data_IF_242988918211
#
_entry.id   IF_242988918211
#
_cell.length_a   1.000
_cell.length_b   1.000
_cell.length_c   1.000
_cell.angle_alpha   90.00
_cell.angle_beta   90.00
_cell.angle_gamma   90.00
#
_symmetry.space_group_name_H-M   'P 1'
#
loop_
_entity.id
_entity.type
_entity.pdbx_description
1 polymer ?
#
# COMPACT_ATOMS: atom_id res chain seq x y z
N UNK A 1 -13.09 -14.60 12.55
CA UNK A 1 -13.35 -13.32 11.88
C UNK A 1 -12.41 -12.67 12.29
N UNK A 2 -12.30 -11.14 11.12
CA UNK A 2 -11.26 -10.18 11.59
C UNK A 2 -12.85 -9.20 12.43
N UNK A 3 -12.34 -8.53 12.98
CA UNK A 3 -13.18 -7.54 14.38
C UNK A 3 -12.79 -6.39 13.79
N UNK A 4 -13.73 -5.17 13.38
CA UNK A 4 -14.05 -4.11 13.16
C UNK A 4 -14.25 -3.42 14.24
N UNK A 5 -13.33 -2.66 14.98
CA UNK A 5 -13.66 -1.83 15.78
C UNK A 5 -14.40 -0.50 16.05
N UNK A 6 -14.28 -0.13 14.40
CA UNK A 6 -14.71 1.55 14.64
C UNK A 6 -13.90 2.79 15.50
N UNK A 7 -12.85 2.40 16.52
CA UNK A 7 -12.08 2.78 16.79
C UNK A 7 -11.10 3.81 16.09
N UNK A 8 -10.22 4.74 16.52
CA UNK A 8 -8.88 5.45 15.70
C UNK A 8 -7.86 5.04 16.78
N UNK A 9 -6.42 5.21 15.99
CA UNK A 9 -5.01 4.94 16.68
C UNK A 9 -5.11 6.38 17.25
N UNK A 10 -4.31 6.79 18.09
CA UNK A 10 -3.80 8.04 18.34
C UNK A 10 -2.34 7.81 17.98
N UNK A 11 -2.48 8.98 17.02
CA UNK A 11 -1.08 9.06 15.81
C UNK A 11 -1.08 8.47 15.30
N UNK A 12 -1.75 8.22 14.65
CA UNK A 12 -2.42 7.68 13.08
C UNK A 12 -2.43 8.88 12.30
N UNK A 13 -1.66 9.06 10.90
CA UNK A 13 -1.55 10.16 10.22
C UNK A 13 -2.76 9.63 9.32
N UNK A 14 -3.63 10.26 8.58
CA UNK A 14 -4.54 10.01 8.09
C UNK A 14 -4.68 9.73 6.18
N UNK A 15 -3.56 10.45 5.96
CA UNK A 15 -3.17 11.21 4.62
C UNK A 15 -1.62 10.89 4.31
N UNK A 16 -1.17 10.07 3.78
CA UNK A 16 0.26 9.75 3.23
C UNK A 16 0.42 9.54 1.96
N UNK A 17 1.07 10.69 1.17
CA UNK A 17 1.16 11.02 0.09
C UNK A 17 2.63 11.22 -0.27
N UNK A 18 3.60 10.09 -1.57
CA UNK A 18 5.11 10.29 -0.96
C UNK A 18 4.68 11.47 -2.71
N UNK A 19 5.59 12.17 -2.70
CA UNK A 19 6.09 12.75 -4.10
C UNK A 19 7.21 11.90 -4.44
N UNK A 20 6.91 11.48 -5.78
CA UNK A 20 8.22 10.23 -6.64
C UNK A 20 8.42 10.67 -7.48
N UNK A 21 8.00 11.84 -7.25
CA UNK A 21 9.11 13.12 -9.02
C UNK A 21 10.49 12.31 -8.79
N UNK A 22 11.57 12.26 -8.16
CA UNK A 22 12.71 11.88 -7.89
C UNK A 22 12.93 10.65 -8.39
N UNK A 23 12.34 9.75 -8.26
CA UNK A 23 12.06 8.27 -8.53
C UNK A 23 11.84 8.65 -9.83
N UNK A 24 10.72 9.27 -10.51
CA UNK A 24 11.13 9.24 -11.94
C UNK A 24 11.62 10.26 -12.81
N UNK A 25 12.61 10.51 -11.89
CA UNK A 25 13.59 11.59 -12.98
C UNK A 25 15.28 10.90 -12.55
N UNK A 26 15.53 10.69 -11.47
CA UNK A 26 16.80 9.91 -11.29
C UNK A 26 16.93 8.52 -11.89
N UNK A 27 15.52 7.55 -11.68
CA UNK A 27 15.67 6.13 -12.18
C UNK A 27 14.80 5.90 -12.89
N UNK A 28 13.99 6.79 -13.67
CA UNK A 28 12.99 6.30 -14.67
C UNK A 28 11.85 5.32 -14.45
N UNK A 29 11.74 5.73 -12.82
CA UNK A 29 10.76 4.53 -12.40
C UNK A 29 9.42 5.17 -12.43
N UNK A 30 8.23 4.36 -12.56
CA UNK A 30 7.15 4.56 -12.69
C UNK A 30 6.51 3.30 -11.85
N UNK A 31 5.34 3.86 -11.11
CA UNK A 31 4.47 2.12 -11.01
C UNK A 31 3.73 2.04 -11.54
N UNK A 32 4.08 0.08 -11.66
CA UNK A 32 3.13 -0.90 -13.15
C UNK A 32 2.31 -1.01 -12.76
N UNK A 33 2.03 -1.42 -11.53
CA UNK A 33 0.85 -1.93 -10.92
C UNK A 33 -0.67 -1.42 -10.49
N UNK A 34 -1.45 -1.09 -10.65
CA UNK A 34 -2.89 -0.43 -10.61
C UNK A 34 -3.17 -0.90 -8.57
N UNK A 35 -3.87 -0.24 -7.94
CA UNK A 35 -4.11 -0.39 -6.39
C UNK A 35 -4.60 -1.51 -6.61
N UNK A 36 -6.31 -1.27 -7.26
CA UNK A 36 -7.13 -2.85 -7.60
C UNK A 36 -6.87 -4.11 -8.36
N UNK A 37 -5.13 -4.25 -8.93
CA UNK A 37 -4.50 -5.17 -9.51
C UNK A 37 -3.68 -5.65 -8.32
N UNK A 38 -3.00 -4.81 -7.34
CA UNK A 38 -2.19 -5.45 -6.15
C UNK A 38 -3.03 -5.66 -5.50
N UNK A 39 -4.27 -5.39 -4.90
CA UNK A 39 -4.72 -5.48 -3.94
C UNK A 39 -5.69 -7.13 -4.06
N UNK A 40 -5.70 -7.62 -5.38
CA UNK A 40 -6.29 -8.89 -5.94
C UNK A 40 -5.40 -10.01 -5.55
N UNK A 41 -4.25 -9.28 -6.02
CA UNK A 41 -3.06 -10.28 -5.98
C UNK A 41 -2.70 -10.98 -4.68
N UNK A 42 -2.07 -9.53 -4.03
CA UNK A 42 -2.23 -10.00 -2.44
C UNK A 42 -3.13 -10.91 -1.59
N UNK A 43 -4.33 -10.36 -1.73
CA UNK A 43 -5.48 -11.25 -0.82
C UNK A 43 -5.04 -12.70 -1.91
N UNK A 44 -4.20 -13.15 -2.62
CA UNK A 44 -4.46 -14.79 -2.98
C UNK A 44 -3.36 -15.14 -2.60
N UNK A 45 -2.28 -13.89 -2.17
CA UNK A 45 -0.39 -14.96 -2.37
C UNK A 45 -0.67 -15.40 -0.77
N UNK A 46 -0.18 -16.32 -0.27
CA UNK A 46 0.25 -17.00 0.83
C UNK A 46 0.82 -15.72 1.65
N UNK A 47 0.60 -15.55 2.96
CA UNK A 47 1.67 -15.21 3.93
C UNK A 47 3.41 -15.45 3.65
N UNK A 48 3.73 -14.65 3.48
CA UNK A 48 5.56 -15.09 2.96
C UNK A 48 6.42 -15.24 4.53
N UNK A 49 6.70 -16.16 4.83
CA UNK A 49 7.05 -16.33 5.98
C UNK A 49 6.79 -17.84 6.81
N UNK A 50 6.00 -18.74 5.88
CA UNK A 50 5.51 -20.23 6.13
C UNK A 50 6.38 -20.84 5.11
#
# INVERSE_FOLDING_TARGET
EPVVTGEYRLGDVRHITADSTRLRTELGWRPRVGFAEGMREFARDGLRGE
#
